data_IF_799717480413
#
_entry.id   IF_799717480413
#
_cell.length_a   1.000
_cell.length_b   1.000
_cell.length_c   1.000
_cell.angle_alpha   90.00
_cell.angle_beta   90.00
_cell.angle_gamma   90.00
#
_symmetry.space_group_name_H-M   'P 1'
#
loop_
_entity.id
_entity.type
_entity.pdbx_description
1 polymer ?
#
# COMPACT_ATOMS: atom_id res chain seq x y z
N UNK A 1 -28.77 -23.42 21.36
CA UNK A 1 -27.62 -24.37 21.28
C UNK A 1 -26.13 -24.08 20.14
N UNK A 2 -27.57 -24.44 18.95
CA UNK A 2 -26.65 -23.68 17.77
C UNK A 2 -25.81 -22.53 17.42
N UNK A 3 -26.55 -21.51 18.29
CA UNK A 3 -26.41 -20.15 18.04
C UNK A 3 -24.92 -19.90 18.55
N UNK A 4 -24.73 -20.44 19.77
CA UNK A 4 -23.53 -20.96 20.68
C UNK A 4 -22.63 -20.72 19.79
N UNK A 5 -22.07 -22.11 19.22
CA UNK A 5 -21.45 -22.44 18.83
C UNK A 5 -21.20 -22.51 17.44
N UNK A 6 -22.09 -21.66 16.88
CA UNK A 6 -21.82 -20.56 15.26
C UNK A 6 -20.91 -19.60 16.11
N UNK A 7 -21.74 -18.65 17.06
CA UNK A 7 -20.98 -17.42 17.77
C UNK A 7 -18.97 -18.03 17.81
N UNK A 8 -19.25 -19.05 18.46
CA UNK A 8 -17.84 -19.32 18.80
C UNK A 8 -16.76 -19.73 17.62
N UNK A 9 -17.42 -20.39 16.59
CA UNK A 9 -16.77 -20.73 15.02
C UNK A 9 -16.41 -19.30 14.69
N UNK A 10 -17.13 -18.82 14.15
CA UNK A 10 -17.20 -17.28 13.78
C UNK A 10 -15.48 -16.42 14.51
N UNK A 11 -16.07 -16.93 16.05
CA UNK A 11 -15.15 -16.04 16.41
C UNK A 11 -13.50 -16.76 16.31
N UNK A 12 -13.62 -17.94 16.06
CA UNK A 12 -12.34 -18.91 16.12
C UNK A 12 -11.53 -18.43 14.71
N UNK A 13 -12.72 -18.52 13.76
CA UNK A 13 -12.42 -17.93 11.90
C UNK A 13 -11.33 -16.62 12.05
N UNK A 14 -12.14 -15.59 12.64
CA UNK A 14 -11.85 -14.12 12.77
C UNK A 14 -10.67 -14.03 13.46
N UNK A 15 -10.32 -14.97 14.79
CA UNK A 15 -9.14 -14.73 15.57
C UNK A 15 -7.89 -15.11 14.64
N UNK A 16 -8.21 -16.70 14.53
CA UNK A 16 -7.47 -17.27 13.66
C UNK A 16 -6.77 -16.27 12.44
N UNK A 17 -7.81 -15.83 11.38
CA UNK A 17 -7.48 -14.58 10.02
C UNK A 17 -5.91 -13.77 10.54
N UNK A 18 -6.79 -12.97 11.96
CA UNK A 18 -5.92 -11.95 12.35
C UNK A 18 -4.83 -12.32 12.44
N UNK A 19 -4.50 -13.53 12.95
CA UNK A 19 -3.28 -13.87 13.83
C UNK A 19 -2.24 -14.33 12.87
N UNK A 20 -2.79 -15.12 11.59
CA UNK A 20 -2.24 -15.08 9.78
C UNK A 20 -1.49 -13.58 9.49
N UNK A 21 -2.29 -12.79 9.91
CA UNK A 21 -1.97 -11.33 9.21
C UNK A 21 -1.75 -10.63 10.10
N UNK A 22 -1.09 -11.40 11.25
CA UNK A 22 0.22 -10.72 12.02
C UNK A 22 -0.92 -8.96 12.42
N UNK A 23 -1.95 -9.22 12.91
CA UNK A 23 -3.11 -8.21 13.57
C UNK A 23 -3.50 -8.18 14.78
N UNK A 24 -3.24 -7.17 15.73
CA UNK A 24 -3.84 -6.69 16.80
C UNK A 24 -5.07 -6.57 16.86
N UNK A 25 -5.83 -7.44 17.85
CA UNK A 25 -7.17 -6.63 17.96
C UNK A 25 -7.51 -5.31 17.90
N UNK A 26 -6.77 -4.28 18.20
CA UNK A 26 -7.22 -2.38 18.32
C UNK A 26 -7.03 -2.03 16.39
N UNK A 27 -6.17 -2.89 15.97
CA UNK A 27 -6.05 -2.66 14.23
C UNK A 27 -7.83 -2.91 13.85
N UNK A 28 -8.47 -4.36 14.45
CA UNK A 28 -9.68 -4.71 13.42
C UNK A 28 -10.61 -3.71 14.32
N UNK A 29 -9.88 -3.39 15.34
CA UNK A 29 -11.21 -2.83 16.63
C UNK A 29 -11.74 -1.25 15.70
N UNK A 30 -10.64 -0.54 15.01
CA UNK A 30 -10.51 1.11 14.49
C UNK A 30 -11.37 0.63 13.30
N UNK A 31 -10.70 -0.40 12.29
CA UNK A 31 -11.78 -0.90 11.28
C UNK A 31 -12.93 -0.78 10.92
N UNK A 32 -13.70 -1.84 12.51
CA UNK A 32 -14.70 -1.92 12.94
C UNK A 32 -15.48 -0.53 13.65
N UNK A 33 -15.10 0.13 13.86
CA UNK A 33 -15.68 1.30 14.66
C UNK A 33 -15.99 1.02 15.90
N UNK A 34 -15.69 -0.07 16.76
CA UNK A 34 -15.55 -0.73 17.61
C UNK A 34 -14.07 -0.63 18.91
N UNK A 35 -14.39 -0.68 19.71
CA UNK A 35 -13.42 -1.20 20.89
C UNK A 35 -12.20 -2.59 20.97
N UNK A 36 -11.29 -2.59 21.54
CA UNK A 36 -10.65 -3.72 21.33
C UNK A 36 -11.31 -5.03 22.11
N UNK A 37 -11.42 -4.62 23.38
CA UNK A 37 -12.57 -5.38 24.17
C UNK A 37 -13.67 -6.07 23.21
N UNK A 38 -14.38 -5.48 22.39
CA UNK A 38 -15.71 -6.00 21.87
C UNK A 38 -14.81 -6.85 20.78
N UNK A 39 -14.32 -6.41 20.24
CA UNK A 39 -13.25 -7.51 19.01
C UNK A 39 -12.98 -8.66 20.08
N UNK A 40 -12.18 -9.05 21.17
CA UNK A 40 -12.06 -10.21 22.13
C UNK A 40 -13.37 -10.76 22.33
N UNK A 41 -14.42 -10.11 22.53
CA UNK A 41 -15.73 -10.49 22.88
C UNK A 41 -16.15 -11.50 21.60
N UNK A 42 -16.04 -10.67 20.33
CA UNK A 42 -16.31 -11.28 18.77
C UNK A 42 -15.83 -12.66 19.05
N UNK A 43 -14.37 -12.58 19.52
CA UNK A 43 -13.35 -13.76 19.08
C UNK A 43 -13.76 -14.75 19.63
N UNK A 44 -14.36 -14.79 21.08
CA UNK A 44 -14.22 -15.28 22.67
C UNK A 44 -16.10 -16.08 22.18
N UNK A 45 -16.51 -15.49 21.09
CA UNK A 45 -18.37 -15.63 20.48
C UNK A 45 -19.08 -15.36 22.23
N UNK A 46 -18.36 -14.81 23.18
CA UNK A 46 -19.72 -13.86 23.99
C UNK A 46 -20.20 -13.23 23.85
N UNK A 47 -20.12 -12.52 22.46
CA UNK A 47 -21.35 -11.60 22.54
C UNK A 47 -21.94 -12.22 20.99
N UNK A 48 -22.92 -11.43 20.59
CA UNK A 48 -23.35 -11.78 19.18
C UNK A 48 -22.69 -11.25 17.98
N UNK A 49 -22.06 -12.21 17.56
CA UNK A 49 -21.52 -11.83 15.77
C UNK A 49 -21.82 -12.36 14.66
N UNK A 50 -23.35 -12.90 15.23
CA UNK A 50 -23.80 -13.47 13.51
C UNK A 50 -24.49 -12.68 13.17
N UNK A 51 -24.74 -10.94 13.53
CA UNK A 51 -25.37 -9.95 13.18
C UNK A 51 -24.28 -9.72 11.31
N UNK A 52 -25.53 -9.08 10.42
CA UNK A 52 -25.16 -8.71 9.15
C UNK A 52 -24.04 -8.04 9.43
N UNK A 53 -23.94 -6.60 9.99
CA UNK A 53 -23.61 -5.52 10.25
C UNK A 53 -21.77 -6.05 10.84
N UNK A 54 -21.98 -6.86 11.95
CA UNK A 54 -20.90 -7.79 12.13
C UNK A 54 -20.13 -8.27 11.47
N UNK A 55 -20.93 -9.05 10.90
CA UNK A 55 -19.87 -9.97 9.82
C UNK A 55 -20.04 -9.05 8.61
N UNK A 56 -19.99 -8.25 8.28
CA UNK A 56 -19.57 -7.59 6.79
C UNK A 56 -18.36 -6.76 7.50
N UNK A 57 -18.54 -6.15 8.85
CA UNK A 57 -17.26 -5.50 9.19
C UNK A 57 -16.25 -6.74 9.53
N UNK A 58 -16.23 -7.58 10.19
CA UNK A 58 -15.59 -8.48 10.27
C UNK A 58 -14.83 -8.75 9.21
N UNK A 59 -15.72 -9.13 8.23
CA UNK A 59 -15.47 -9.73 6.57
C UNK A 59 -14.26 -8.99 5.94
N UNK A 60 -14.83 -7.17 5.71
CA UNK A 60 -14.13 -6.19 5.33
C UNK A 60 -12.82 -5.79 6.35
N UNK A 61 -12.59 -6.28 7.73
CA UNK A 61 -11.46 -5.96 8.19
C UNK A 61 -10.62 -6.82 8.27
N UNK A 62 -10.75 -8.09 7.60
CA UNK A 62 -9.82 -8.88 7.67
C UNK A 62 -9.82 -9.95 5.96
N UNK A 63 -10.60 -9.14 5.34
CA UNK A 63 -10.29 -9.25 4.04
C UNK A 63 -10.61 -11.02 3.73
N UNK A 64 -11.89 -11.57 4.01
CA UNK A 64 -12.37 -12.89 4.16
C UNK A 64 -13.91 -12.43 3.93
N UNK A 65 -14.10 -14.07 3.64
CA UNK A 65 -15.66 -13.77 2.75
C UNK A 65 -16.72 -14.23 4.25
N UNK A 66 -18.04 -13.52 4.50
CA UNK A 66 -18.79 -13.96 5.20
C UNK A 66 -19.13 -15.09 5.39
N UNK A 67 -19.10 -16.07 4.01
CA UNK A 67 -19.51 -17.95 4.32
C UNK A 67 -18.65 -18.39 4.92
N UNK A 68 -17.13 -17.83 4.57
CA UNK A 68 -15.89 -18.83 5.70
C UNK A 68 -16.13 -18.36 6.89
N UNK A 69 -16.53 -17.31 7.15
CA UNK A 69 -17.06 -16.69 8.76
C UNK A 69 -17.56 -17.50 9.33
N UNK A 70 -18.73 -18.07 8.41
CA UNK A 70 -19.92 -18.69 9.13
C UNK A 70 -19.55 -20.09 8.72
N UNK A 71 -18.57 -20.64 8.20
CA UNK A 71 -18.35 -22.25 8.30
C UNK A 71 -19.03 -22.97 7.14
N UNK A 72 -19.67 -21.91 6.22
CA UNK A 72 -20.42 -22.48 4.87
C UNK A 72 -19.50 -22.79 4.04
N UNK A 73 -18.27 -22.30 3.72
CA UNK A 73 -17.05 -22.73 3.39
C UNK A 73 -15.93 -23.37 4.15
N UNK A 74 -14.90 -24.21 3.83
CA UNK A 74 -13.66 -24.07 4.35
C UNK A 74 -12.51 -23.72 3.49
N UNK A 75 -12.79 -23.02 2.67
CA UNK A 75 -11.79 -22.20 1.22
C UNK A 75 -12.01 -20.89 1.48
N UNK A 76 -10.88 -20.17 2.12
CA UNK A 76 -11.53 -18.37 1.50
C UNK A 76 -10.32 -18.40 0.88
N UNK A 77 -10.84 -18.30 -0.69
CA UNK A 77 -9.83 -17.47 -1.12
C UNK A 77 -9.60 -15.73 -1.10
N UNK A 78 -8.27 -15.79 -0.86
CA UNK A 78 -8.09 -14.38 -0.19
C UNK A 78 -6.68 -13.75 -1.30
N UNK A 79 -6.55 -13.03 -1.88
CA UNK A 79 -5.46 -12.24 -2.75
C UNK A 79 -4.63 -11.95 -1.58
N UNK A 80 -4.71 -11.49 -0.69
CA UNK A 80 -3.82 -11.13 0.77
C UNK A 80 -3.24 -12.07 1.23
N UNK A 81 -2.04 -11.95 1.60
CA UNK A 81 -0.98 -12.73 1.85
C UNK A 81 0.06 -12.09 2.85
N UNK A 82 -0.06 -10.98 2.69
CA UNK A 82 1.09 -10.05 3.62
C UNK A 82 0.20 -9.26 4.24
N UNK A 83 0.66 -8.74 5.76
CA UNK A 83 0.48 -7.12 6.25
C UNK A 83 0.30 -5.99 6.04
N UNK A 84 1.85 -6.20 5.41
CA UNK A 84 1.83 -4.92 4.79
C UNK A 84 1.12 -4.49 3.07
N UNK A 85 0.49 -5.72 2.34
CA UNK A 85 -0.49 -5.59 1.46
C UNK A 85 -1.71 -4.86 1.95
N UNK A 86 -2.26 -6.08 3.36
CA UNK A 86 -3.45 -5.69 3.61
C UNK A 86 -3.33 -4.13 4.07
N UNK A 87 -2.79 -3.48 4.79
CA UNK A 87 -2.34 -2.11 5.27
C UNK A 87 -2.50 -1.05 3.90
N UNK A 88 -1.94 -1.45 2.65
CA UNK A 88 -1.87 -0.60 1.33
C UNK A 88 -3.27 -0.59 1.28
N UNK A 89 -3.30 -1.74 0.84
CA UNK A 89 -5.27 -2.15 -0.01
C UNK A 89 -6.38 -0.73 1.05
N UNK A 90 -5.79 -0.86 2.88
CA UNK A 90 -6.68 -0.30 3.71
C UNK A 90 -6.59 1.17 3.53
N UNK A 91 -5.30 1.41 3.63
CA UNK A 91 -5.02 2.90 3.36
C UNK A 91 -5.43 3.37 2.10
N UNK A 92 -5.33 2.78 0.89
CA UNK A 92 -5.86 3.01 -0.35
C UNK A 92 -7.56 3.18 -0.44
N UNK A 93 -7.89 2.34 0.09
CA UNK A 93 -9.31 2.19 0.10
C UNK A 93 -9.93 3.53 1.00
N UNK A 94 -9.19 3.77 1.47
CA UNK A 94 -9.52 4.95 2.70
C UNK A 94 -9.39 6.49 1.87
N UNK A 95 -8.34 6.64 0.86
CA UNK A 95 -7.83 7.53 0.25
C UNK A 95 -9.09 7.70 -0.79
N UNK A 96 -9.17 6.95 -1.35
CA UNK A 96 -10.51 6.47 -2.18
C UNK A 96 -11.87 7.13 -1.29
N UNK A 97 -12.26 6.76 -0.56
CA UNK A 97 -13.31 7.03 0.28
C UNK A 97 -13.57 8.42 0.44
N UNK A 98 -12.61 9.17 0.22
CA UNK A 98 -12.69 10.69 0.99
C UNK A 98 -12.63 11.50 -0.67
N UNK A 99 -12.92 10.62 -1.77
CA UNK A 99 -12.98 11.37 -2.58
C UNK A 99 -14.41 11.80 -3.33
N UNK A 100 -14.95 12.81 -4.19
CA UNK A 100 -14.21 14.30 -3.63
C UNK A 100 -13.86 14.78 -2.37
N UNK A 101 -12.62 15.50 -2.38
CA UNK A 101 -12.49 15.71 -1.23
C UNK A 101 -12.93 17.08 -0.70
N UNK A 102 -13.60 17.50 0.56
CA UNK A 102 -14.44 18.74 1.03
C UNK A 102 -13.10 19.98 1.15
N UNK A 103 -13.05 19.98 -0.06
CA UNK A 103 -11.93 21.63 -0.75
C UNK A 103 -12.77 21.99 -1.44
N UNK A 104 -11.93 23.03 -1.86
CA UNK A 104 -12.58 24.02 -3.24
C UNK A 104 -11.26 23.37 -4.22
N UNK A 105 -12.19 23.31 -5.80
CA UNK A 105 -11.68 22.85 -6.82
C UNK A 105 -10.02 22.85 -7.16
N UNK A 106 -9.93 23.92 -7.11
CA UNK A 106 -8.23 24.15 -7.48
C UNK A 106 -7.60 23.28 -6.14
N UNK A 107 -8.22 22.88 -4.89
CA UNK A 107 -7.49 22.34 -4.22
C UNK A 107 -7.27 21.16 -3.52
N UNK A 108 -8.91 20.90 -4.36
CA UNK A 108 -9.07 19.00 -4.65
C UNK A 108 -8.18 18.44 -5.82
N UNK A 109 -7.94 19.65 -6.92
CA UNK A 109 -7.41 18.95 -8.08
C UNK A 109 -5.81 18.41 -7.50
N UNK A 110 -5.37 19.92 -7.35
CA UNK A 110 -4.14 20.06 -6.73
C UNK A 110 -3.72 18.72 -5.92
N UNK A 111 -4.44 18.36 -4.60
CA UNK A 111 -4.39 16.91 -4.26
C UNK A 111 -4.29 15.88 -4.90
N UNK A 112 -6.08 15.97 -5.71
CA UNK A 112 -5.39 14.40 -6.22
C UNK A 112 -4.67 14.10 -7.77
N UNK A 113 -4.14 15.35 -8.30
CA UNK A 113 -2.63 16.04 -9.18
C UNK A 113 -1.48 15.10 -8.27
N UNK A 114 -1.08 15.57 -7.09
CA UNK A 114 0.11 14.96 -6.54
C UNK A 114 -0.30 13.56 -5.76
N UNK A 115 -0.97 13.09 -5.59
CA UNK A 115 -1.55 11.58 -5.24
C UNK A 115 -1.04 10.84 -6.53
N UNK A 116 -1.80 11.44 -7.55
CA UNK A 116 -1.05 10.92 -8.99
C UNK A 116 0.27 10.57 -9.40
N UNK A 117 1.07 12.22 -9.25
CA UNK A 117 1.93 11.58 -9.06
C UNK A 117 3.34 11.15 -8.41
N UNK A 118 2.84 10.74 -6.90
CA UNK A 118 3.29 9.82 -5.97
C UNK A 118 3.08 8.42 -6.42
N UNK A 119 2.13 7.86 -6.65
CA UNK A 119 1.65 6.57 -7.71
C UNK A 119 2.59 6.33 -8.41
N UNK A 120 2.65 7.01 -9.77
CA UNK A 120 3.48 7.23 -10.93
C UNK A 120 5.30 6.61 -10.57
N UNK A 121 5.37 8.25 -9.65
CA UNK A 121 7.10 7.86 -9.61
C UNK A 121 7.09 6.81 -8.81
N UNK A 122 6.40 6.23 -7.54
CA UNK A 122 5.99 4.62 -7.14
C UNK A 122 6.34 3.07 -8.16
N UNK A 123 5.44 3.63 -9.69
CA UNK A 123 5.52 2.82 -10.82
C UNK A 123 6.86 2.47 -11.08
N UNK A 124 7.62 3.80 -10.94
CA UNK A 124 8.96 4.25 -12.18
C UNK A 124 9.98 3.16 -10.93
N UNK A 125 9.88 3.49 -10.15
CA UNK A 125 10.63 2.98 -8.71
C UNK A 125 10.67 1.71 -8.69
N UNK A 126 9.61 1.27 -9.14
CA UNK A 126 9.29 -0.55 -8.62
C UNK A 126 10.18 -1.54 -9.87
N UNK A 127 10.44 -0.75 -11.18
CA UNK A 127 10.17 -1.52 -12.24
C UNK A 127 12.06 -1.08 -12.25
N UNK A 128 12.52 0.00 -11.88
CA UNK A 128 14.22 0.48 -11.95
C UNK A 128 14.61 -0.62 -10.45
N UNK A 129 14.01 -0.39 -9.22
CA UNK A 129 14.46 -1.44 -8.48
C UNK A 129 14.42 -2.51 -8.12
N UNK A 130 13.33 -3.19 -9.17
CA UNK A 130 13.54 -4.21 -9.52
C UNK A 130 15.00 -4.59 -10.59
N UNK A 131 15.42 -4.11 -11.55
CA UNK A 131 16.29 -4.29 -12.44
C UNK A 131 17.61 -4.03 -11.68
N UNK A 132 17.96 -3.07 -10.96
CA UNK A 132 18.87 -3.18 -10.27
C UNK A 132 18.79 -4.18 -9.33
N UNK A 133 18.22 -5.19 -8.56
CA UNK A 133 18.08 -6.14 -7.43
C UNK A 133 18.67 -7.33 -8.86
N UNK A 134 18.14 -7.64 -9.94
CA UNK A 134 18.22 -8.40 -10.40
C UNK A 134 19.29 -8.80 -10.98
N UNK A 135 20.33 -6.96 -11.14
CA UNK A 135 21.58 -6.71 -12.14
C UNK A 135 22.50 -6.76 -11.12
N UNK A 136 22.60 -5.97 -10.14
CA UNK A 136 23.75 -5.37 -9.49
C UNK A 136 23.78 -6.00 -8.04
N UNK A 137 22.36 -6.09 -7.18
CA UNK A 137 22.48 -6.38 -5.94
C UNK A 137 23.27 -8.35 -5.91
N UNK A 138 24.77 -8.03 -5.30
CA UNK A 138 25.45 -9.48 -5.32
C UNK A 138 25.28 -10.25 -6.64
N UNK A 139 25.26 -9.16 -7.48
CA UNK A 139 25.96 -9.82 -8.91
C UNK A 139 27.27 -10.19 -8.71
N UNK A 140 27.40 -11.74 -9.49
CA UNK A 140 29.08 -11.93 -9.91
C UNK A 140 29.85 -11.53 -11.36
N UNK A 141 28.91 -11.23 -12.38
CA UNK A 141 28.74 -11.04 -13.70
C UNK A 141 29.78 -9.89 -14.06
N UNK A 142 29.66 -8.67 -13.43
CA UNK A 142 30.51 -7.50 -14.32
C UNK A 142 32.13 -7.64 -13.47
N UNK A 143 33.27 -8.32 -13.34
CA UNK A 143 34.28 -8.30 -12.38
C UNK A 143 34.87 -7.50 -13.41
N UNK A 144 34.94 -8.24 -15.56
CA UNK A 144 35.50 -7.49 -15.79
C UNK A 144 35.41 -6.11 -16.07
N UNK A 145 34.26 -5.70 -16.21
CA UNK A 145 33.19 -4.25 -16.76
C UNK A 145 34.04 -3.66 -15.18
N UNK A 146 33.84 -4.01 -14.40
CA UNK A 146 34.06 -2.96 -13.24
C UNK A 146 35.70 -2.26 -13.50
N UNK A 147 36.57 -3.37 -13.71
CA UNK A 147 38.20 -3.51 -14.08
C UNK A 147 37.98 -2.59 -15.16
N UNK A 148 37.28 -2.77 -16.37
CA UNK A 148 37.39 -2.15 -17.26
C UNK A 148 37.73 -0.69 -17.17
N UNK A 149 36.25 -0.51 -16.35
CA UNK A 149 36.25 0.79 -15.94
C UNK A 149 36.52 1.99 -14.92
N UNK A 150 37.42 0.64 -14.09
CA UNK A 150 38.81 1.52 -13.05
C UNK A 150 37.80 1.74 -11.65
N UNK A 151 37.10 0.82 -11.64
CA UNK A 151 36.46 0.67 -10.09
C UNK A 151 37.45 -0.03 -9.05
N UNK A 152 37.91 0.13 -8.09
CA UNK A 152 38.56 -0.35 -7.23
C UNK A 152 38.17 -1.66 -6.93
N UNK A 153 36.84 -2.18 -6.64
CA UNK A 153 36.14 -3.39 -6.35
C UNK A 153 34.64 -3.33 -7.28
N UNK A 154 34.27 -4.77 -7.51
CA UNK A 154 33.00 -5.11 -8.43
C UNK A 154 32.22 -4.81 -7.57
N UNK A 155 32.41 -4.78 -6.04
CA UNK A 155 30.81 -4.35 -5.18
C UNK A 155 31.24 -2.63 -5.14
N UNK A 156 31.89 -2.25 -5.60
CA UNK A 156 31.85 -0.58 -5.56
C UNK A 156 31.13 -0.31 -6.88
N UNK A 157 31.11 -0.90 -8.20
CA UNK A 157 31.10 -0.91 -9.13
C UNK A 157 29.62 -1.69 -9.38
N UNK A 158 28.62 -2.44 -8.24
CA UNK A 158 27.50 -2.59 -8.20
C UNK A 158 26.64 -1.19 -7.52
N UNK A 159 27.42 -1.50 -6.63
CA UNK A 159 26.78 -0.14 -5.69
C UNK A 159 26.12 1.09 -6.78
N UNK A 160 27.54 1.71 -7.46
CA UNK A 160 27.18 2.85 -7.90
C UNK A 160 26.28 2.55 -9.12
N UNK A 161 25.88 1.22 -10.07
CA UNK A 161 25.04 1.01 -10.84
C UNK A 161 23.36 1.11 -10.64
N UNK A 162 23.88 0.37 -9.45
CA UNK A 162 22.30 0.59 -8.31
C UNK A 162 21.76 1.32 -8.10
N UNK A 163 22.69 2.53 -7.57
CA UNK A 163 22.32 3.69 -7.23
C UNK A 163 21.96 4.44 -8.32
N UNK A 164 22.76 4.26 -9.74
CA UNK A 164 22.40 5.50 -11.31
C UNK A 164 20.73 4.71 -11.49
N UNK A 165 20.49 3.86 -11.24
CA UNK A 165 19.24 2.93 -11.80
C UNK A 165 17.64 3.66 -10.64
N UNK A 166 18.18 3.88 -9.45
CA UNK A 166 16.99 4.49 -8.55
C UNK A 166 17.10 6.28 -8.15
N UNK A 167 18.16 6.87 -8.95
CA UNK A 167 18.81 8.11 -8.91
C UNK A 167 17.35 9.12 -9.05
N UNK A 168 17.02 8.52 -10.56
CA UNK A 168 15.81 9.33 -10.76
C UNK A 168 14.23 9.31 -9.66
N UNK A 169 14.44 8.45 -8.76
CA UNK A 169 13.10 8.67 -8.08
C UNK A 169 13.84 9.56 -6.78
N UNK A 170 14.89 9.55 -6.52
CA UNK A 170 15.05 10.65 -5.53
C UNK A 170 15.08 11.92 -5.47
N UNK A 171 15.73 11.89 -7.27
CA UNK A 171 14.82 13.20 -7.78
C UNK A 171 13.63 13.98 -7.43
N UNK A 172 12.95 12.56 -7.78
CA UNK A 172 11.45 13.07 -8.24
C UNK A 172 10.72 13.17 -6.52
N UNK A 173 11.18 12.56 -5.38
CA UNK A 173 11.13 12.77 -4.08
C UNK A 173 11.62 14.57 -3.59
N UNK A 174 11.76 14.84 -4.21
CA UNK A 174 12.93 15.88 -3.93
C UNK A 174 11.60 17.23 -4.59
N UNK A 175 11.62 16.73 -6.16
CA UNK A 175 10.46 17.81 -6.59
C UNK A 175 9.02 17.79 -6.22
N UNK A 176 8.42 16.64 -5.71
CA UNK A 176 7.53 16.54 -4.62
C UNK A 176 7.84 17.51 -3.68
N UNK A 177 8.40 17.16 -2.98
CA UNK A 177 8.84 17.84 -1.44
C UNK A 177 8.55 19.51 -1.62
N UNK A 178 9.46 19.76 -2.80
CA UNK A 178 9.62 21.47 -3.29
C UNK A 178 8.02 21.81 -3.74
N UNK A 179 7.43 21.08 -4.27
CA UNK A 179 5.62 21.61 -4.88
C UNK A 179 5.15 21.55 -3.50
N UNK A 180 5.05 20.93 -2.50
CA UNK A 180 4.67 20.40 -1.26
C UNK A 180 4.47 22.13 -0.11
N UNK A 181 5.71 22.63 -0.68
CA UNK A 181 6.16 23.45 0.20
C UNK A 181 5.85 24.85 -0.51
N UNK A 182 6.10 24.70 -1.86
CA UNK A 182 6.02 26.05 -2.90
C UNK A 182 4.46 26.53 -2.70
N UNK A 183 3.60 25.41 -2.74
CA UNK A 183 2.04 25.45 -2.03
C UNK A 183 1.60 26.79 -1.32
N UNK A 184 2.09 26.62 -0.24
CA UNK A 184 2.01 27.56 1.18
C UNK A 184 2.04 28.99 0.62
N UNK A 185 3.07 29.16 -0.19
CA UNK A 185 3.58 30.85 -0.53
C UNK A 185 3.30 31.34 -2.11
N UNK A 186 3.07 30.04 -3.27
CA UNK A 186 2.63 30.85 -4.12
C UNK A 186 2.16 29.41 -5.10
N UNK A 187 0.35 29.49 -4.56
CA UNK A 187 -0.19 27.94 -4.98
C UNK A 187 -0.34 27.81 -6.40
N UNK A 188 -0.52 29.19 -7.52
CA UNK A 188 0.25 28.62 -8.95
C UNK A 188 0.93 28.25 -9.78
N UNK A 189 1.93 28.69 -9.26
CA UNK A 189 3.35 28.14 -9.24
C UNK A 189 3.57 27.04 -8.73
N UNK A 190 3.18 26.58 -7.57
CA UNK A 190 3.18 25.03 -7.15
C UNK A 190 2.30 24.44 -8.34
N UNK A 191 1.11 24.49 -8.74
CA UNK A 191 0.22 23.92 -9.79
C UNK A 191 0.98 23.79 -11.15
N UNK A 192 1.31 24.46 -11.42
CA UNK A 192 1.98 24.81 -13.03
C UNK A 192 3.24 23.87 -12.70
N UNK A 193 4.14 23.56 -11.44
CA UNK A 193 5.42 22.58 -11.69
C UNK A 193 4.92 21.42 -11.14
N UNK A 194 3.54 20.73 -10.70
CA UNK A 194 3.03 19.85 -10.50
C UNK A 194 2.28 19.08 -11.95
N UNK A 195 2.09 20.01 -12.36
CA UNK A 195 1.86 19.45 -13.79
C UNK A 195 2.74 19.33 -14.84
N UNK A 196 3.77 20.07 -14.73
CA UNK A 196 4.95 19.86 -15.62
C UNK A 196 5.25 18.63 -15.26
N UNK A 197 5.60 18.26 -14.18
CA UNK A 197 6.16 16.97 -13.56
C UNK A 197 5.04 15.39 -13.86
N UNK A 198 3.91 15.75 -13.96
CA UNK A 198 3.09 15.10 -14.13
C UNK A 198 3.06 14.96 -15.50
N UNK A 199 3.23 16.04 -16.69
CA UNK A 199 3.56 15.61 -17.76
C UNK A 199 4.44 14.77 -18.46
N UNK A 200 6.04 14.68 -17.81
CA UNK A 200 7.00 14.22 -17.86
C UNK A 200 6.85 12.43 -17.70
N UNK A 201 6.14 12.64 -16.50
CA UNK A 201 6.36 10.69 -16.06
C UNK A 201 4.89 9.97 -17.15
N UNK A 202 3.63 11.43 -17.62
CA UNK A 202 2.86 10.42 -18.33
C UNK A 202 2.91 10.59 -19.78
N UNK A 203 3.80 11.11 -20.32
CA UNK A 203 4.47 11.05 -22.02
C UNK A 203 5.45 9.87 -22.02
N UNK A 204 5.82 8.98 -21.08
CA UNK A 204 6.80 8.24 -21.23
C UNK A 204 6.13 6.83 -21.57
N UNK A 205 4.68 6.65 -21.13
CA UNK A 205 3.84 5.63 -21.20
C UNK A 205 3.64 5.88 -22.57
N UNK A 206 3.32 7.04 -23.80
CA UNK A 206 2.91 6.87 -24.45
C UNK A 206 3.89 6.74 -26.30
N UNK A 207 5.29 6.71 -26.01
CA UNK A 207 6.01 6.07 -26.66
C UNK A 207 6.49 4.84 -26.71
N UNK A 208 6.04 3.97 -26.61
CA UNK A 208 5.56 2.65 -25.90
C UNK A 208 4.66 1.89 -26.11
N UNK A 209 4.17 2.42 -27.73
CA UNK A 209 2.75 1.31 -28.37
C UNK A 209 3.83 1.20 -29.79
#
# INVERSE_FOLDING_TARGET
MKDKELRKLIGSRAKQRRLELNLTQPYVAEKMGVTASTILRYENGSIDNTKKMVLEGLSEALHVSIEWLKGETDEYETDITDKKELQIRDVMGDILKQLPLDLNKTEDAFSKDLLLLMLKQYELFLDSFQFACKNYKGSTKDADIAKVMGFESKDEYNEIMFLREITHTVNAFNDMADVVRLYSKKPEAAEQRLANLLSEVMYEDSESV
#
